data_IF_739325845126
#
_entry.id   IF_739325845126
#
_cell.length_a   1.000
_cell.length_b   1.000
_cell.length_c   1.000
_cell.angle_alpha   90.00
_cell.angle_beta   90.00
_cell.angle_gamma   90.00
#
_symmetry.space_group_name_H-M   'P 1'
#
loop_
_entity.id
_entity.type
_entity.pdbx_description
1 polymer ?
#
# COMPACT_ATOMS: atom_id res chain seq x y z
N UNK A 1 3.14 11.31 1.53
CA UNK A 1 3.95 10.18 0.80
C UNK A 1 3.86 9.05 0.83
N UNK A 2 3.71 8.16 0.11
CA UNK A 2 3.50 6.65 0.25
C UNK A 2 4.89 5.98 -0.19
N UNK A 3 5.82 5.14 0.26
CA UNK A 3 7.09 4.53 0.03
C UNK A 3 6.65 2.96 0.32
N UNK A 4 6.98 2.27 -0.93
CA UNK A 4 6.97 0.78 -0.83
C UNK A 4 8.41 0.14 -1.52
N UNK A 5 9.75 0.38 -0.60
CA UNK A 5 10.54 -0.43 -1.76
C UNK A 5 11.50 -1.28 -0.78
N UNK A 6 11.73 -2.71 -1.31
CA UNK A 6 12.25 -3.69 -1.03
C UNK A 6 12.99 -4.41 -1.64
N UNK A 7 14.19 -4.83 -1.39
CA UNK A 7 15.10 -6.18 -2.41
C UNK A 7 14.03 -7.08 -3.00
N UNK A 8 14.74 -7.59 -4.24
CA UNK A 8 14.09 -8.93 -5.02
C UNK A 8 14.06 -10.36 -3.98
N UNK A 9 13.27 -11.14 -3.83
CA UNK A 9 13.12 -12.14 -3.08
C UNK A 9 13.66 -13.07 -3.59
N UNK A 10 14.25 -14.45 -2.73
CA UNK A 10 14.98 -15.37 -3.47
C UNK A 10 14.46 -16.43 -4.83
N UNK A 11 13.07 -16.26 -4.73
CA UNK A 11 12.23 -16.90 -6.17
C UNK A 11 12.07 -16.04 -7.00
N UNK A 12 12.19 -14.76 -6.55
CA UNK A 12 12.32 -13.80 -8.24
C UNK A 12 13.67 -14.14 -9.33
N UNK A 13 14.37 -14.82 -8.47
CA UNK A 13 15.61 -15.14 -9.62
C UNK A 13 15.47 -16.59 -10.27
N UNK A 14 14.16 -17.47 -9.91
CA UNK A 14 13.97 -18.76 -10.56
C UNK A 14 13.11 -18.29 -11.54
N UNK A 15 13.93 -18.03 -12.74
CA UNK A 15 13.15 -17.86 -13.64
C UNK A 15 12.39 -18.94 -14.45
N UNK A 16 12.60 -20.21 -13.88
CA UNK A 16 11.79 -21.58 -14.22
C UNK A 16 10.58 -21.55 -13.17
N UNK A 17 10.28 -21.21 -12.19
CA UNK A 17 8.87 -21.03 -11.19
C UNK A 17 9.29 -19.74 -10.48
N UNK A 18 8.39 -18.52 -11.18
CA UNK A 18 8.62 -17.14 -10.83
C UNK A 18 7.62 -17.44 -9.77
N UNK A 19 7.03 -16.59 -9.11
CA UNK A 19 5.57 -16.57 -8.33
C UNK A 19 4.94 -16.04 -9.07
N UNK A 20 3.62 -16.23 -8.31
CA UNK A 20 2.09 -16.34 -9.39
C UNK A 20 2.27 -14.22 -9.48
N UNK A 21 2.47 -14.12 -7.95
CA UNK A 21 2.43 -12.32 -7.74
C UNK A 21 3.28 -11.62 -9.31
N UNK A 22 3.91 -12.09 -9.56
CA UNK A 22 5.04 -11.28 -11.00
C UNK A 22 4.45 -12.16 -12.08
N UNK A 23 2.78 -12.97 -12.25
CA UNK A 23 2.72 -13.33 -13.36
C UNK A 23 1.45 -12.44 -14.03
N UNK A 24 1.85 -11.90 -14.91
CA UNK A 24 0.97 -10.52 -15.48
C UNK A 24 -0.68 -11.53 -15.67
N UNK A 25 -0.48 -12.49 -16.23
CA UNK A 25 -1.30 -13.24 -16.61
C UNK A 25 -2.27 -13.82 -15.50
N UNK A 26 -1.92 -14.26 -14.50
CA UNK A 26 -2.45 -14.31 -13.62
C UNK A 26 -2.71 -13.37 -12.20
N UNK A 27 -1.96 -13.10 -12.25
CA UNK A 27 -1.78 -11.57 -11.05
C UNK A 27 -2.80 -10.28 -11.70
N UNK A 28 -2.67 -10.08 -13.35
CA UNK A 28 -2.82 -9.06 -13.41
C UNK A 28 -1.96 -7.84 -13.46
N UNK A 29 -0.68 -7.99 -13.04
CA UNK A 29 0.50 -7.12 -13.05
C UNK A 29 1.64 -7.27 -12.07
N UNK A 30 1.67 -7.14 -11.73
CA UNK A 30 3.67 -7.28 -10.32
C UNK A 30 2.75 -7.31 -8.64
N UNK A 31 4.18 -7.12 -8.05
CA UNK A 31 3.96 -7.22 -6.94
C UNK A 31 3.22 -5.50 -6.24
N UNK A 32 3.01 -4.40 -7.76
CA UNK A 32 2.04 -3.79 -6.96
C UNK A 32 0.45 -3.80 -6.60
N UNK A 33 0.46 -4.89 -7.26
CA UNK A 33 -1.04 -5.25 -6.92
C UNK A 33 -1.31 -6.29 -5.60
N UNK A 34 -0.20 -6.87 -5.40
CA UNK A 34 0.08 -7.05 -3.81
C UNK A 34 0.08 -6.62 -3.12
N UNK A 35 0.64 -5.25 -3.02
CA UNK A 35 1.15 -4.40 -1.52
C UNK A 35 0.35 -2.97 -1.63
N UNK A 36 0.18 -2.54 -2.98
CA UNK A 36 0.06 -1.13 -3.08
C UNK A 36 -1.44 -0.86 -2.44
N UNK A 37 -2.68 -2.10 -2.66
CA UNK A 37 -3.35 -1.66 -2.29
C UNK A 37 -3.89 -1.65 -0.60
N UNK A 38 -2.71 -2.15 0.10
CA UNK A 38 -2.96 -1.95 1.56
C UNK A 38 -2.57 -0.28 2.02
N UNK A 39 -1.48 0.22 1.48
CA UNK A 39 -1.64 1.37 1.84
C UNK A 39 -2.29 2.58 0.98
N UNK A 40 -3.06 2.26 -0.20
CA UNK A 40 -3.76 3.15 -0.77
C UNK A 40 -5.26 3.10 -0.24
N UNK A 41 -5.85 1.68 0.17
CA UNK A 41 -7.20 1.72 0.90
C UNK A 41 -7.22 2.32 2.32
N UNK A 42 -6.07 1.84 3.17
CA UNK A 42 -5.65 2.80 4.16
C UNK A 42 -5.81 4.04 3.77
N UNK A 43 -5.26 4.99 3.21
CA UNK A 43 -5.47 6.24 2.73
C UNK A 43 -6.92 6.61 2.49
N UNK A 44 -7.37 5.95 1.97
CA UNK A 44 -9.05 6.25 1.45
C UNK A 44 -9.90 5.78 2.56
N UNK A 45 -9.65 5.08 3.56
CA UNK A 45 -10.20 5.26 4.97
C UNK A 45 -10.12 6.62 5.36
N UNK A 46 -9.15 7.15 5.41
CA UNK A 46 -8.56 8.09 6.32
C UNK A 46 -9.02 9.74 5.62
N UNK A 47 -8.66 9.79 4.27
CA UNK A 47 -8.74 11.06 3.92
C UNK A 47 -10.01 10.71 3.02
N UNK A 48 -10.74 10.15 2.36
CA UNK A 48 -11.81 10.01 0.88
C UNK A 48 -11.12 9.65 0.01
N UNK A 49 -12.54 8.91 -0.82
CA UNK A 49 -12.02 8.73 -2.24
C UNK A 49 -10.67 9.09 -2.93
N UNK A 50 -10.15 8.68 -3.55
CA UNK A 50 -8.80 9.20 -4.73
C UNK A 50 -9.61 9.21 -6.06
N UNK A 51 -9.88 10.54 -6.52
CA UNK A 51 -10.88 10.76 -7.62
C UNK A 51 -9.70 11.20 -9.23
N UNK A 52 -8.46 11.41 -8.68
CA UNK A 52 -7.70 11.55 -9.64
C UNK A 52 -6.21 10.69 -9.58
N UNK A 53 -6.19 9.98 -10.42
CA UNK A 53 -4.33 9.25 -10.30
C UNK A 53 -4.06 9.32 -11.72
N UNK A 54 -2.53 9.38 -11.68
CA UNK A 54 -1.61 8.88 -12.37
C UNK A 54 -0.16 8.38 -11.96
N UNK A 55 0.49 7.90 -13.03
CA UNK A 55 1.51 7.12 -12.79
C UNK A 55 2.62 6.55 -13.49
N UNK A 56 3.79 6.74 -13.57
CA UNK A 56 4.62 6.24 -14.45
C UNK A 56 5.44 4.62 -13.93
N UNK A 57 5.48 3.61 -14.74
CA UNK A 57 5.64 1.94 -14.18
C UNK A 57 6.75 1.88 -15.28
N UNK A 58 7.92 1.00 -14.19
CA UNK A 58 9.12 0.18 -15.57
C UNK A 58 9.40 -0.62 -15.24
N UNK A 59 9.90 -2.17 -15.54
CA UNK A 59 10.20 -3.29 -15.12
C UNK A 59 12.09 -2.80 -15.53
N UNK A 60 12.85 -2.20 -14.24
CA UNK A 60 14.53 -1.90 -14.06
C UNK A 60 15.54 -3.28 -14.05
N UNK A 61 14.48 -4.13 -12.72
CA UNK A 61 15.34 -5.26 -12.36
C UNK A 61 15.22 -6.43 -13.60
N UNK A 62 14.34 -6.79 -14.62
CA UNK A 62 14.28 -7.78 -15.68
C UNK A 62 14.21 -9.08 -14.76
N UNK A 63 13.79 -9.33 -13.72
CA UNK A 63 13.86 -10.29 -12.88
C UNK A 63 12.53 -11.23 -13.82
N UNK A 64 11.33 -10.32 -14.17
CA UNK A 64 9.90 -10.97 -14.61
C UNK A 64 9.83 -9.84 -15.29
N UNK A 65 7.95 -10.12 -16.06
CA UNK A 65 7.51 -9.38 -16.80
C UNK A 65 6.87 -8.50 -16.44
N UNK A 66 6.17 -8.37 -14.91
CA UNK A 66 5.20 -7.22 -14.50
C UNK A 66 6.50 -6.45 -14.34
N UNK A 67 5.86 -4.86 -13.97
CA UNK A 67 6.21 -3.71 -13.59
C UNK A 67 7.00 -4.15 -12.26
N UNK A 68 8.19 -3.50 -12.07
CA UNK A 68 8.90 -3.44 -10.55
C UNK A 68 9.04 -2.40 -9.98
N UNK A 69 9.10 -1.21 -10.63
CA UNK A 69 9.03 0.39 -10.05
C UNK A 69 8.09 1.43 -10.40
N UNK A 70 7.22 1.93 -9.52
CA UNK A 70 6.16 2.31 -10.51
C UNK A 70 6.29 4.10 -9.58
N UNK A 71 5.72 4.91 -9.99
CA UNK A 71 5.79 6.55 -9.33
C UNK A 71 4.90 7.09 -9.57
N UNK A 72 3.60 7.74 -8.25
CA UNK A 72 2.53 8.03 -8.79
C UNK A 72 2.15 9.62 -8.30
N UNK A 73 1.64 10.17 -8.85
CA UNK A 73 0.58 10.66 -7.96
C UNK A 73 -0.79 10.50 -7.82
N UNK A 74 -1.08 11.40 -6.89
CA UNK A 74 -3.01 10.81 -6.74
C UNK A 74 -3.85 12.08 -5.65
N UNK A 75 -4.94 12.56 -6.26
CA UNK A 75 -5.52 13.62 -5.26
C UNK A 75 -7.14 12.83 -4.80
N UNK A 76 -7.24 12.76 -3.57
CA UNK A 76 -8.35 13.36 -3.05
C UNK A 76 -9.64 13.56 -3.23
N UNK A 77 -10.99 13.16 -3.09
CA UNK A 77 -12.65 14.18 -2.84
C UNK A 77 -12.43 15.41 -2.11
N UNK A 78 -11.83 15.89 -0.98
CA UNK A 78 -11.35 16.74 -0.62
C UNK A 78 -10.30 17.80 -1.23
N UNK A 79 -9.73 17.54 -2.59
CA UNK A 79 -8.32 18.07 -2.94
C UNK A 79 -7.11 17.75 -2.14
N UNK A 80 -7.10 17.29 -1.31
CA UNK A 80 -5.59 16.98 -0.99
C UNK A 80 -4.94 16.08 -2.39
N UNK A 81 -3.56 16.36 -1.99
CA UNK A 81 -2.87 15.58 -3.05
C UNK A 81 -2.15 14.62 -1.98
N UNK A 82 -1.69 13.73 -2.49
CA UNK A 82 -0.79 12.90 -3.04
C UNK A 82 0.32 11.72 -3.63
N UNK A 83 1.16 11.44 -2.89
CA UNK A 83 2.00 10.65 -4.12
C UNK A 83 2.69 9.20 -3.10
N UNK A 84 2.73 8.44 -4.16
CA UNK A 84 3.89 7.29 -3.73
C UNK A 84 4.84 6.92 -4.82
N UNK A 85 5.93 5.89 -4.27
CA UNK A 85 6.63 5.10 -4.70
C UNK A 85 6.95 4.00 -4.50
N UNK A 86 7.27 2.91 -5.18
CA UNK A 86 7.07 1.11 -5.29
C UNK A 86 8.23 1.13 -5.80
N UNK A 87 9.03 0.09 -5.12
CA UNK A 87 10.56 -0.67 -6.04
C UNK A 87 10.71 -1.37 -5.63
N UNK A 88 10.53 -2.52 -6.22
CA UNK A 88 10.44 -3.77 -5.68
C UNK A 88 11.99 -4.55 -5.93
N UNK A 89 12.69 -4.07 -6.31
CA UNK A 89 14.05 -4.61 -7.06
C UNK A 89 15.10 -3.57 -6.29
N UNK A 90 14.96 -2.45 -5.15
CA UNK A 90 15.48 -1.94 -4.44
C UNK A 90 17.15 -2.50 -3.70
N UNK A 91 17.89 -2.03 -3.54
CA UNK A 91 18.83 -2.42 -3.09
C UNK A 91 18.28 -2.67 -1.70
N UNK A 92 19.33 -3.31 -0.64
CA UNK A 92 18.76 -3.96 1.08
C UNK A 92 18.76 -2.64 1.98
N UNK A 93 19.86 -1.88 1.25
CA UNK A 93 19.80 -0.51 2.31
C UNK A 93 18.42 0.83 2.07
N UNK A 94 18.06 0.63 1.05
CA UNK A 94 17.02 1.13 0.34
C UNK A 94 15.61 0.33 0.98
N UNK A 95 15.79 -0.40 1.60
CA UNK A 95 14.31 -1.10 2.09
C UNK A 95 13.66 0.08 2.73
N UNK A 96 12.72 0.01 2.43
CA UNK A 96 11.41 0.92 3.13
C UNK A 96 9.69 0.49 3.06
N UNK A 97 9.47 1.01 4.01
CA UNK A 97 8.23 1.05 4.33
C UNK A 97 7.38 2.04 5.12
N UNK A 98 7.06 3.26 4.37
CA UNK A 98 6.68 4.52 4.74
C UNK A 98 5.44 5.34 4.12
N UNK A 99 4.81 5.94 5.57
CA UNK A 99 3.65 6.70 5.32
C UNK A 99 3.70 8.38 5.69
N UNK A 100 3.62 9.23 5.20
CA UNK A 100 4.52 10.14 5.51
C UNK A 100 2.82 11.40 5.52
N UNK A 101 2.25 11.83 6.44
CA UNK A 101 1.15 12.60 6.39
C UNK A 101 1.68 13.90 6.98
N UNK A 102 1.25 14.99 6.25
CA UNK A 102 2.11 16.65 6.96
C UNK A 102 1.12 17.17 6.91
N UNK A 103 0.44 17.81 8.18
CA UNK A 103 -0.20 18.94 8.21
C UNK A 103 0.30 19.96 9.43
N UNK A 104 0.00 21.04 9.22
CA UNK A 104 0.10 22.27 9.30
C UNK A 104 0.45 22.34 10.95
N UNK A 105 0.67 21.53 11.85
CA UNK A 105 0.66 21.14 13.43
C UNK A 105 1.95 20.29 13.43
N UNK A 106 2.53 19.60 12.17
CA UNK A 106 3.57 18.56 12.24
C UNK A 106 3.48 17.22 11.30
N UNK A 107 4.36 16.49 11.54
CA UNK A 107 3.83 14.88 10.44
C UNK A 107 3.79 14.05 11.49
N UNK A 108 3.02 13.10 10.75
CA UNK A 108 3.06 11.51 10.88
C UNK A 108 3.37 10.86 9.99
N UNK A 109 4.37 9.92 10.49
CA UNK A 109 5.38 8.81 9.75
C UNK A 109 4.78 7.42 10.50
N UNK A 110 4.48 6.29 9.61
CA UNK A 110 4.24 5.06 10.17
C UNK A 110 3.86 4.13 8.96
N UNK A 111 4.47 3.03 9.04
CA UNK A 111 4.44 1.33 8.14
C UNK A 111 3.01 0.83 8.33
N UNK A 112 2.99 0.18 6.90
CA UNK A 112 1.95 -0.67 6.99
C UNK A 112 2.23 -2.28 7.09
N UNK A 113 3.70 -2.15 7.20
CA UNK A 113 3.55 -3.68 7.01
C UNK A 113 4.46 -4.28 7.86
N UNK A 114 4.78 -3.10 9.16
CA UNK A 114 5.75 -3.52 10.23
C UNK A 114 5.20 -3.44 11.24
N UNK A 115 5.86 -3.58 12.50
CA UNK A 115 5.47 -2.71 13.71
C UNK A 115 5.95 -2.35 14.37
N UNK A 116 6.70 -0.99 13.44
CA UNK A 116 7.58 -0.04 13.85
C UNK A 116 6.76 1.28 14.58
N UNK A 117 6.97 1.67 15.54
CA UNK A 117 6.11 2.99 16.22
C UNK A 117 5.35 3.81 15.42
N UNK A 118 4.87 4.74 15.28
CA UNK A 118 4.25 5.47 14.63
C UNK A 118 5.09 6.92 15.53
N UNK A 119 5.65 7.12 14.45
CA UNK A 119 6.61 8.80 14.72
C UNK A 119 5.61 10.09 14.28
N UNK A 120 5.02 11.06 15.52
CA UNK A 120 4.85 12.33 15.76
C UNK A 120 5.45 13.28 15.63
N UNK A 121 5.67 14.04 14.93
CA UNK A 121 6.95 15.30 14.99
C UNK A 121 5.93 16.69 14.72
N UNK A 122 6.54 17.12 16.11
CA UNK A 122 5.34 18.64 16.16
C UNK A 122 6.61 19.67 16.55
N UNK A 123 6.23 20.45 16.56
CA UNK A 123 7.16 21.91 17.47
C UNK A 123 7.62 21.42 18.96
N UNK A 124 6.79 20.77 19.36
CA UNK A 124 7.57 20.33 21.00
C UNK A 124 8.70 18.99 20.64
N UNK A 125 8.73 18.27 19.43
CA UNK A 125 9.72 17.52 19.43
C UNK A 125 9.06 16.68 18.72
N UNK A 126 10.28 15.14 18.89
CA UNK A 126 9.36 13.84 18.17
C UNK A 126 9.20 12.61 19.49
N UNK A 127 7.51 12.37 19.19
CA UNK A 127 7.20 11.25 20.19
C UNK A 127 6.63 9.93 19.13
N UNK A 128 7.16 8.87 19.70
CA UNK A 128 6.42 7.40 19.49
C UNK A 128 5.51 6.93 20.01
N UNK A 129 4.81 6.38 19.00
CA UNK A 129 3.30 5.38 20.12
C UNK A 129 3.25 4.32 19.49
N UNK A 130 3.74 3.48 20.23
CA UNK A 130 3.69 1.82 20.06
C UNK A 130 2.26 1.91 19.97
N UNK A 131 1.09 1.41 19.48
CA UNK A 131 -0.20 0.47 19.52
C UNK A 131 0.05 -0.97 19.80
N UNK A 132 -0.74 -1.15 20.31
CA UNK A 132 -0.71 -2.84 21.04
C UNK A 132 -1.29 -3.63 19.89
N UNK A 133 -0.32 -4.74 19.09
CA UNK A 133 -0.56 -5.37 18.12
C UNK A 133 -1.51 -6.47 18.41
N UNK A 134 -2.30 -6.83 17.21
CA UNK A 134 -3.37 -8.24 17.58
C UNK A 134 -2.27 -9.60 17.30
N UNK A 135 -2.59 -10.34 18.10
CA UNK A 135 -1.53 -11.75 18.31
C UNK A 135 -1.58 -12.29 17.16
N UNK A 136 -2.35 -12.01 15.80
CA UNK A 136 -2.28 -12.01 14.77
C UNK A 136 -2.79 -10.99 13.66
N UNK A 137 -2.59 -10.61 12.81
CA UNK A 137 -2.48 -9.64 11.87
C UNK A 137 -3.74 -9.46 11.06
N UNK A 138 -4.51 -10.58 10.79
CA UNK A 138 -5.47 -11.10 10.18
C UNK A 138 -7.33 -10.86 11.65
N UNK A 139 -6.73 -11.16 12.71
CA UNK A 139 -8.12 -11.15 13.39
C UNK A 139 -8.81 -9.90 13.86
N UNK A 140 -8.44 -9.32 13.52
CA UNK A 140 -9.94 -8.11 13.62
C UNK A 140 -10.13 -8.16 12.50
N UNK A 141 -10.03 -8.33 11.32
CA UNK A 141 -10.84 -8.64 10.04
C UNK A 141 -11.92 -10.00 10.01
N UNK A 142 -11.20 -10.73 10.25
CA UNK A 142 -12.24 -11.88 10.64
C UNK A 142 -13.02 -11.79 11.92
N UNK A 143 -12.88 -11.38 12.86
CA UNK A 143 -13.90 -10.74 14.01
C UNK A 143 -15.28 -10.21 12.83
N UNK A 144 -14.36 -8.98 12.23
CA UNK A 144 -15.36 -8.15 11.96
C UNK A 144 -16.13 -8.81 10.64
N UNK A 145 -16.25 -9.71 10.15
CA UNK A 145 -16.70 -10.86 8.88
C UNK A 145 -17.81 -11.66 9.58
N UNK A 146 -17.43 -12.34 10.81
CA UNK A 146 -17.59 -13.30 11.34
C UNK A 146 -18.97 -12.16 12.07
N UNK A 147 -18.84 -11.33 13.01
CA UNK A 147 -19.61 -10.49 13.40
C UNK A 147 -20.99 -9.74 12.42
N UNK A 148 -20.34 -9.66 11.22
CA UNK A 148 -21.45 -8.93 10.35
C UNK A 148 -22.49 -10.67 9.97
N UNK A 149 -21.70 -11.64 9.38
CA UNK A 149 -22.31 -12.93 9.12
C UNK A 149 -23.23 -13.69 10.35
N UNK A 150 -23.29 -13.13 11.46
CA UNK A 150 -23.63 -13.08 13.00
C UNK A 150 -25.25 -11.86 12.77
N UNK A 151 -24.89 -11.11 12.41
CA UNK A 151 -25.92 -10.31 12.18
C UNK A 151 -25.96 -9.31 13.15
N UNK A 152 -24.67 -9.32 14.01
CA UNK A 152 -23.98 -8.34 15.44
C UNK A 152 -23.64 -6.99 14.74
N UNK A 153 -22.68 -6.65 13.61
CA UNK A 153 -22.50 -5.73 13.13
C UNK A 153 -22.35 -5.79 11.41
N UNK A 154 -21.90 -4.60 11.01
CA UNK A 154 -22.07 -4.40 10.15
C UNK A 154 -19.90 -4.59 9.17
N UNK A 155 -19.61 -5.35 7.93
CA UNK A 155 -18.24 -5.50 8.13
C UNK A 155 -18.14 -4.26 6.83
N UNK A 156 -17.68 -3.53 7.05
CA UNK A 156 -17.15 -2.12 6.51
C UNK A 156 -15.93 -2.32 5.07
N UNK A 157 -15.39 -3.43 5.17
CA UNK A 157 -14.52 -4.57 4.36
C UNK A 157 -15.20 -5.19 3.04
N UNK A 158 -15.49 -4.81 2.59
CA UNK A 158 -16.48 -5.44 1.47
C UNK A 158 -15.86 -5.34 -0.18
N UNK A 159 -16.39 -6.07 -0.97
CA UNK A 159 -16.10 -5.83 -2.34
C UNK A 159 -16.34 -4.64 -2.55
N UNK A 160 -17.52 -3.95 -2.72
CA UNK A 160 -17.95 -2.68 -3.02
C UNK A 160 -16.38 -1.62 -2.67
N UNK A 161 -16.43 -1.54 -1.21
CA UNK A 161 -15.30 -0.72 -0.64
C UNK A 161 -13.69 -0.70 -1.12
N UNK A 162 -13.48 -2.00 -1.61
CA UNK A 162 -12.43 -2.40 -2.50
C UNK A 162 -12.07 -1.29 -4.03
N UNK A 163 -13.67 -1.51 -4.34
CA UNK A 163 -13.56 -1.28 -6.00
C UNK A 163 -12.95 0.54 -6.19
N UNK A 164 -13.13 0.86 -5.50
CA UNK A 164 -11.99 2.70 -5.55
C UNK A 164 -10.46 1.88 -5.44
N UNK A 165 -9.94 1.45 -4.59
CA UNK A 165 -8.72 1.18 -4.12
C UNK A 165 -8.16 0.36 -5.95
N UNK A 166 -8.96 -0.63 -6.13
CA UNK A 166 -8.37 -1.08 -7.57
C UNK A 166 -8.61 -0.32 -8.85
N UNK A 167 -9.21 1.00 -8.46
CA UNK A 167 -9.62 1.49 -9.82
C UNK A 167 -8.38 2.93 -9.81
N UNK A 168 -8.22 3.10 -8.63
CA UNK A 168 -6.52 4.20 -8.58
C UNK A 168 -5.41 3.02 -8.58
N UNK A 169 -5.09 1.66 -8.56
CA UNK A 169 -4.27 0.71 -9.43
C UNK A 169 -4.37 0.76 -10.60
N UNK A 170 -5.24 0.43 -11.04
CA UNK A 170 -5.54 0.53 -12.86
C UNK A 170 -5.36 2.17 -13.44
N UNK A 171 -5.56 3.06 -13.01
CA UNK A 171 -5.00 4.46 -13.23
C UNK A 171 -3.69 4.40 -12.99
N UNK A 172 -2.73 4.47 -12.14
CA UNK A 172 -1.75 4.84 -11.84
C UNK A 172 -1.05 3.80 -12.71
N UNK A 173 -1.42 2.50 -13.31
CA UNK A 173 -0.43 1.39 -14.15
C UNK A 173 -1.09 1.95 -15.35
N UNK A 174 -1.73 3.00 -16.23
CA UNK A 174 -2.25 3.17 -17.42
C UNK A 174 -3.29 2.50 -17.50
N UNK A 175 -4.33 1.36 -17.23
CA UNK A 175 -4.37 0.35 -18.04
C UNK A 175 -6.40 1.13 -18.44
N UNK A 176 -6.68 1.83 -18.01
CA UNK A 176 -7.78 2.89 -17.99
C UNK A 176 -7.63 3.93 -18.93
#
# INVERSE_FOLDING_TARGET
MCIRDRPPRALDYNTKNLPWRVQPDIAGGGYFYDLAPHQLDLLQDMFGCILEAEGYKSNRGGLYEAEDTISACFKFDSGLPGSGSWCFVAHDSAKEDRIEIIGDKGMICFSVFTYDPIALHTERGREEILPPNPPHVQLPLIKAVVEHLQGKAVCTCDGVSATPTNWVMDRILNKL
#
